data_IF_849078367043
#
_entry.id   IF_849078367043
#
_cell.length_a   1.000
_cell.length_b   1.000
_cell.length_c   1.000
_cell.angle_alpha   90.00
_cell.angle_beta   90.00
_cell.angle_gamma   90.00
#
_symmetry.space_group_name_H-M   'P 1'
#
loop_
_entity.id
_entity.type
_entity.pdbx_description
1 polymer ?
#
# COMPACT_ATOMS: atom_id res chain seq x y z
N UNK A 1 21.19 10.41 -2.80
CA UNK A 1 20.21 9.33 -2.52
C UNK A 1 19.54 9.56 -1.90
N UNK A 2 18.59 9.45 -1.82
CA UNK A 2 16.93 9.81 -0.88
C UNK A 2 17.05 8.63 0.14
N UNK A 3 17.52 9.63 1.48
CA UNK A 3 17.30 8.23 2.68
C UNK A 3 15.83 7.35 2.82
N UNK A 4 16.71 6.04 2.98
CA UNK A 4 15.71 4.84 2.74
C UNK A 4 14.31 4.64 3.56
N UNK A 5 13.66 5.65 3.74
CA UNK A 5 12.91 5.44 4.93
C UNK A 5 11.49 5.90 3.90
N UNK A 6 10.55 5.01 4.40
CA UNK A 6 9.50 4.70 3.48
C UNK A 6 8.23 6.42 3.74
N UNK A 7 7.58 7.00 2.73
CA UNK A 7 7.40 8.07 2.53
C UNK A 7 5.76 7.93 3.26
N UNK A 8 4.95 9.18 3.35
CA UNK A 8 3.67 9.04 4.23
C UNK A 8 2.50 8.07 3.34
N UNK A 9 2.85 8.64 2.02
CA UNK A 9 1.67 7.14 0.72
C UNK A 9 2.70 6.04 1.15
N UNK A 10 3.59 5.83 1.24
CA UNK A 10 4.40 4.28 1.42
C UNK A 10 3.63 3.76 2.83
N UNK A 11 3.87 4.51 3.45
CA UNK A 11 3.25 4.38 5.04
C UNK A 11 1.85 3.44 4.99
N UNK A 12 0.34 4.96 4.22
CA UNK A 12 -0.13 4.60 4.36
C UNK A 12 -0.84 3.31 3.05
N UNK A 13 0.03 3.15 2.27
CA UNK A 13 -0.30 1.93 1.35
C UNK A 13 -0.18 0.70 2.57
N UNK A 14 1.25 0.79 3.06
CA UNK A 14 1.41 -0.50 3.52
C UNK A 14 0.36 -1.02 5.21
N UNK A 15 -0.13 0.40 5.46
CA UNK A 15 -0.89 0.04 6.71
C UNK A 15 -2.51 -0.93 6.19
N UNK A 16 -2.48 -0.14 5.37
CA UNK A 16 -4.06 -0.54 4.23
C UNK A 16 -3.54 -2.16 3.85
N UNK A 17 -2.40 -2.59 3.24
CA UNK A 17 -2.29 -4.33 2.99
C UNK A 17 -1.72 -4.91 4.48
N UNK A 18 -1.77 -4.47 5.03
CA UNK A 18 -1.41 -5.10 6.89
C UNK A 18 -2.96 -5.11 7.20
N UNK A 19 -4.02 -4.14 7.26
CA UNK A 19 -5.24 -4.60 7.84
C UNK A 19 -6.16 -4.97 7.28
N UNK A 20 -5.33 -5.68 5.93
CA UNK A 20 -6.23 -6.00 5.20
C UNK A 20 -5.86 -7.16 4.39
N UNK A 21 -6.47 -8.78 4.68
CA UNK A 21 -6.01 -9.93 4.17
C UNK A 21 -6.56 -10.38 2.74
N UNK A 22 -5.35 -10.50 1.79
CA UNK A 22 -5.59 -10.38 0.00
C UNK A 22 -6.09 -9.45 -0.54
N UNK A 23 -5.48 -7.97 -0.36
CA UNK A 23 -5.22 -6.76 -0.96
C UNK A 23 -4.44 -6.72 -2.42
N UNK A 24 -5.25 -7.24 -3.28
CA UNK A 24 -4.60 -6.90 -4.63
C UNK A 24 -4.17 -5.44 -5.09
N UNK A 25 -3.47 -4.91 -6.36
CA UNK A 25 -3.23 -3.85 -6.42
C UNK A 25 -4.62 -2.79 -6.70
N UNK A 26 -5.52 -3.19 -7.21
CA UNK A 26 -6.71 -2.89 -7.87
C UNK A 26 -7.85 -2.28 -6.72
N UNK A 27 -7.59 -3.24 -5.49
CA UNK A 27 -8.71 -3.09 -4.26
C UNK A 27 -7.06 -2.11 -3.55
N UNK A 28 -6.23 -2.01 -3.72
CA UNK A 28 -5.76 -0.90 -2.92
C UNK A 28 -6.01 0.55 -3.11
N UNK A 29 -5.80 0.27 -4.82
CA UNK A 29 -6.11 2.06 -5.22
C UNK A 29 -7.72 1.79 -5.25
N UNK A 30 -8.46 1.41 -4.87
CA UNK A 30 -10.03 1.35 -4.55
C UNK A 30 -10.00 2.23 -2.99
N UNK A 31 -9.34 1.23 -1.98
CA UNK A 31 -9.41 1.94 -0.63
C UNK A 31 -8.24 3.52 -0.64
N UNK A 32 -7.54 3.63 -1.69
CA UNK A 32 -6.65 5.04 -1.91
C UNK A 32 -7.31 6.24 -2.35
N UNK A 33 -8.39 5.67 -3.39
CA UNK A 33 -9.33 6.64 -4.04
C UNK A 33 -10.42 6.79 -2.73
N UNK A 34 -11.02 6.44 -2.00
CA UNK A 34 -12.56 5.90 -1.38
C UNK A 34 -11.88 6.99 -0.16
N UNK A 35 -10.44 6.83 0.43
CA UNK A 35 -9.91 7.61 1.87
C UNK A 35 -9.62 8.93 1.45
N UNK A 36 -9.49 9.90 0.30
CA UNK A 36 -9.26 11.06 -0.52
C UNK A 36 -10.67 11.74 -0.67
N UNK A 37 -11.61 11.38 -0.19
CA UNK A 37 -12.97 11.65 -0.56
C UNK A 37 -12.76 13.40 -1.03
N UNK A 38 -13.62 13.21 -2.32
CA UNK A 38 -13.56 14.67 -3.33
C UNK A 38 -12.56 15.25 -3.76
N UNK A 39 -12.53 14.86 -4.70
CA UNK A 39 -11.49 15.59 -5.97
C UNK A 39 -12.46 16.06 -6.94
N UNK A 40 -12.83 17.02 -7.32
CA UNK A 40 -13.78 17.48 -8.60
C UNK A 40 -12.86 17.34 -10.32
N UNK A 41 -11.76 16.47 -9.81
CA UNK A 41 -11.08 16.14 -11.16
C UNK A 41 -11.46 14.95 -11.70
N UNK A 42 -12.13 14.73 -12.81
CA UNK A 42 -12.31 13.37 -13.26
C UNK A 42 -11.31 12.26 -13.56
N UNK A 43 -10.07 12.98 -13.89
CA UNK A 43 -8.96 12.21 -13.75
C UNK A 43 -8.32 12.00 -12.21
N UNK A 44 -8.91 12.38 -11.30
CA UNK A 44 -8.41 12.07 -10.03
C UNK A 44 -8.17 10.44 -9.96
N UNK A 45 -9.19 9.48 -10.17
CA UNK A 45 -9.00 8.41 -9.87
C UNK A 45 -8.21 7.59 -10.48
N UNK A 46 -8.15 7.54 -11.83
CA UNK A 46 -6.78 7.26 -12.79
C UNK A 46 -5.43 7.21 -12.62
N UNK A 47 -5.19 9.14 -11.76
CA UNK A 47 -4.17 9.20 -11.48
C UNK A 47 -3.68 8.23 -9.94
N UNK A 48 -4.44 8.02 -9.68
CA UNK A 48 -4.51 6.80 -7.99
C UNK A 48 -4.09 5.81 -7.71
N UNK A 49 -4.85 5.38 -9.22
CA UNK A 49 -5.14 3.63 -9.46
C UNK A 49 -3.32 4.00 -10.28
N UNK A 50 -2.99 4.66 -10.75
CA UNK A 50 -1.22 4.40 -11.08
C UNK A 50 -0.25 4.66 -10.16
N UNK A 51 -0.58 5.14 -9.53
CA UNK A 51 0.13 5.39 -8.03
C UNK A 51 0.10 4.40 -7.23
N UNK A 52 -1.03 3.58 -6.78
CA UNK A 52 -1.23 2.71 -6.28
C UNK A 52 -0.25 1.46 -6.79
N UNK A 53 -0.10 1.48 -8.17
CA UNK A 53 0.69 0.13 -8.59
C UNK A 53 2.21 0.83 -8.52
N UNK A 54 2.36 2.39 -8.49
CA UNK A 54 3.56 2.47 -8.09
C UNK A 54 4.17 2.45 -6.62
N UNK A 55 3.15 2.33 -6.00
CA UNK A 55 3.74 1.68 -4.07
C UNK A 55 3.73 0.98 -4.02
N UNK A 56 3.20 0.15 -4.45
CA UNK A 56 3.28 -1.60 -4.45
C UNK A 56 4.64 -1.58 -4.85
N UNK A 57 5.11 -1.19 -6.25
CA UNK A 57 6.22 -2.00 -6.96
C UNK A 57 7.41 -1.33 -5.76
N UNK A 58 7.69 -0.05 -5.51
CA UNK A 58 8.49 0.41 -4.53
C UNK A 58 8.26 -0.16 -3.17
N UNK A 59 7.46 -1.03 -2.31
CA UNK A 59 7.02 -1.34 -1.25
C UNK A 59 7.55 -3.11 -1.70
N UNK A 60 7.28 -3.44 -2.35
CA UNK A 60 8.31 -4.86 -2.93
C UNK A 60 9.27 -4.72 -3.00
N UNK A 61 9.76 -4.04 -3.68
CA UNK A 61 11.40 -3.62 -4.11
C UNK A 61 12.12 -3.20 -2.99
N UNK A 62 11.48 -2.63 -2.09
CA UNK A 62 12.36 -2.49 -0.33
C UNK A 62 12.14 -3.73 0.59
N UNK A 63 11.26 -4.75 0.03
CA UNK A 63 10.99 -6.08 1.04
C UNK A 63 10.08 -5.74 2.31
N UNK A 64 8.95 -4.60 1.64
CA UNK A 64 7.95 -4.27 3.04
C UNK A 64 6.88 -5.09 2.89
N UNK A 65 6.38 -5.76 0.92
CA UNK A 65 5.26 -6.71 0.93
C UNK A 65 6.17 -7.64 0.02
N UNK A 66 5.36 -8.78 0.24
CA UNK A 66 5.47 -9.69 -0.83
C UNK A 66 4.22 -9.93 -1.49
N UNK A 67 4.15 -10.70 -2.71
CA UNK A 67 2.99 -11.42 -3.21
C UNK A 67 2.75 -12.90 -2.66
N UNK A 68 1.46 -13.50 -2.23
CA UNK A 68 0.89 -14.51 -1.49
C UNK A 68 -0.42 -14.56 -2.41
N UNK A 69 -0.53 -15.67 -2.96
CA UNK A 69 -1.82 -16.28 -3.46
C UNK A 69 -2.54 -15.23 -4.18
N UNK A 70 -1.67 -14.13 -5.05
CA UNK A 70 -2.22 -13.44 -5.79
C UNK A 70 -2.54 -11.69 -5.30
N UNK A 71 -2.71 -11.78 -4.24
CA UNK A 71 -2.49 -10.18 -3.40
C UNK A 71 -1.45 -10.37 -2.36
N UNK A 72 -1.37 -8.83 -2.27
CA UNK A 72 -0.16 -7.99 -1.46
C UNK A 72 -0.08 -8.72 0.15
N UNK A 73 1.07 -9.24 0.89
CA UNK A 73 1.27 -9.41 2.48
C UNK A 73 2.54 -8.37 2.64
N UNK A 74 1.94 -7.90 3.84
CA UNK A 74 2.90 -7.27 4.50
C UNK A 74 4.21 -8.01 5.13
N UNK A 75 5.73 -8.41 4.75
CA UNK A 75 6.50 -8.99 5.44
C UNK A 75 6.72 -7.98 7.19
N UNK A 76 7.47 -9.13 7.65
CA UNK A 76 7.84 -8.72 9.33
C UNK A 76 8.50 -7.22 9.43
N UNK A 77 9.32 -6.82 8.34
CA UNK A 77 9.92 -5.77 8.12
C UNK A 77 9.12 -4.49 8.33
N UNK A 78 8.03 -4.99 6.98
CA UNK A 78 7.02 -4.31 6.65
C UNK A 78 5.92 -3.38 7.86
N UNK A 79 5.90 -4.54 8.83
CA UNK A 79 5.10 -4.52 9.81
C UNK A 79 5.47 -3.58 10.98
N UNK A 80 6.89 -3.93 11.50
CA UNK A 80 7.91 -2.72 12.51
C UNK A 80 7.42 -1.65 11.79
N UNK A 81 7.68 -1.52 10.57
CA UNK A 81 7.44 -0.16 9.96
C UNK A 81 6.30 1.38 10.42
N UNK A 82 5.04 0.19 10.22
CA UNK A 82 3.81 0.72 10.92
C UNK A 82 3.36 0.69 12.04
N UNK A 83 3.97 -0.33 12.85
CA UNK A 83 3.53 -0.97 14.08
C UNK A 83 2.74 -1.91 13.82
N UNK A 84 2.30 -2.04 12.83
CA UNK A 84 1.31 -3.21 12.60
C UNK A 84 1.28 -4.69 13.49
N UNK A 85 -0.11 -4.64 14.42
CA UNK A 85 0.15 -6.12 14.96
C UNK A 85 0.29 -7.35 14.24
N UNK A 86 0.96 -8.43 14.47
CA UNK A 86 0.68 -9.63 13.83
C UNK A 86 -1.37 -10.13 13.78
N UNK A 87 -1.55 -10.20 12.91
CA UNK A 87 -2.84 -10.31 12.86
C UNK A 87 -3.04 -12.27 12.95
N UNK A 88 -4.04 -12.36 13.77
CA UNK A 88 -3.77 -13.99 14.61
C UNK A 88 -3.53 -15.00 13.35
N UNK A 89 -2.55 -16.08 14.37
CA UNK A 89 -1.20 -16.74 13.75
C UNK A 89 -2.54 -17.96 13.44
#
# INVERSE_FOLDING_TARGET
MSDGYPTAAQKEALTLICGHDGLDTGRLAGHLVSARRSSPNPGYARAITRMAGTLVWRLEAQGFITRTGGAWATTPTGRTLISCPSGPA
#
